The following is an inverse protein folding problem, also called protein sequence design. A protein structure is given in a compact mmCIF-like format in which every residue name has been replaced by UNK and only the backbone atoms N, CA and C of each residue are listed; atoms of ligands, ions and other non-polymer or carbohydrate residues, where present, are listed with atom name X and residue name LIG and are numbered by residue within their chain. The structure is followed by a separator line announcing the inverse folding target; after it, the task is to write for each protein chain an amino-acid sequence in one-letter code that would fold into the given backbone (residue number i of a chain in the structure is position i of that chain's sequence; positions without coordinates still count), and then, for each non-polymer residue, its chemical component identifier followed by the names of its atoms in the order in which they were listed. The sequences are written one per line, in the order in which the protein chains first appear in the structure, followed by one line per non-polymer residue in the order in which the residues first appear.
data_IF_560978148633
#
_entry.id   IF_560978148633
#
_cell.length_a   1.000
_cell.length_b   1.000
_cell.length_c   1.000
_cell.angle_alpha   90.00
_cell.angle_beta   90.00
_cell.angle_gamma   90.00
#
_symmetry.space_group_name_H-M   'P 1'
#
loop_
_entity.id
_entity.type
_entity.pdbx_description
1 polymer ?
#
# COMPACT_ATOMS: atom_id res chain seq x y z
N UNK A 1 -52.82 19.24 22.87
CA UNK A 1 -51.43 20.10 22.48
C UNK A 1 -50.23 19.09 22.11
N UNK A 2 -49.98 18.45 20.94
CA UNK A 2 -48.87 17.91 20.29
C UNK A 2 -48.29 18.73 19.83
N UNK A 3 -47.27 19.34 20.33
CA UNK A 3 -46.37 20.33 19.76
C UNK A 3 -45.10 19.55 18.82
N UNK A 4 -45.52 19.00 17.63
CA UNK A 4 -44.26 18.86 16.50
C UNK A 4 -42.79 18.83 16.94
N UNK A 5 -42.81 17.88 17.66
CA UNK A 5 -41.43 16.94 17.65
C UNK A 5 -40.48 16.84 16.21
N UNK A 6 -41.42 17.40 15.25
CA UNK A 6 -40.23 16.91 13.90
C UNK A 6 -38.88 17.64 14.06
N UNK A 7 -37.94 16.43 14.16
CA UNK A 7 -36.92 17.00 13.77
C UNK A 7 -36.21 17.35 13.13
N UNK A 8 -35.50 18.66 13.23
CA UNK A 8 -34.73 19.72 11.96
C UNK A 8 -34.36 19.26 11.18
N UNK A 9 -33.96 19.83 10.09
CA UNK A 9 -33.53 19.12 8.81
C UNK A 9 -31.99 19.36 8.94
N UNK A 10 -31.43 20.44 10.18
CA UNK A 10 -30.56 21.10 10.00
C UNK A 10 -30.17 20.57 10.92
N UNK A 11 -30.85 19.73 11.99
CA UNK A 11 -29.93 18.80 13.02
C UNK A 11 -29.76 17.38 12.66
N UNK A 12 -30.37 17.07 11.40
CA UNK A 12 -29.66 15.82 10.83
C UNK A 12 -28.43 15.90 10.67
N UNK A 13 -27.27 15.59 11.27
CA UNK A 13 -25.95 15.84 10.48
C UNK A 13 -25.16 16.03 9.24
N UNK A 14 -24.21 16.79 9.19
CA UNK A 14 -23.06 16.90 8.00
C UNK A 14 -23.40 16.11 6.83
N UNK A 15 -24.26 14.81 6.88
CA UNK A 15 -24.58 14.27 6.27
C UNK A 15 -26.11 14.22 5.49
N UNK A 16 -26.77 15.27 5.73
CA UNK A 16 -28.01 15.27 5.66
C UNK A 16 -28.37 15.85 4.12
N UNK A 17 -27.53 16.27 3.04
CA UNK A 17 -27.48 17.06 1.80
C UNK A 17 -27.94 15.82 0.68
N UNK A 18 -28.90 14.95 0.81
CA UNK A 18 -29.34 13.77 -0.26
C UNK A 18 -28.68 12.90 0.18
N UNK A 19 -28.99 12.03 0.95
CA UNK A 19 -28.12 10.73 1.07
C UNK A 19 -27.51 9.85 0.18
N UNK A 20 -28.23 9.59 -1.20
CA UNK A 20 -27.24 9.47 -2.50
C UNK A 20 -26.39 10.30 -3.22
N UNK A 21 -26.60 11.36 -3.30
CA UNK A 21 -25.63 12.46 -3.78
C UNK A 21 -23.93 12.31 -2.92
N UNK A 22 -24.30 12.78 -1.55
CA UNK A 22 -23.63 12.47 -0.22
C UNK A 22 -23.08 11.02 -0.29
N UNK A 23 -23.71 10.12 -0.53
CA UNK A 23 -23.39 8.36 -0.42
C UNK A 23 -22.24 8.26 -1.91
N UNK A 24 -22.74 8.87 -3.16
CA UNK A 24 -21.56 9.00 -4.34
C UNK A 24 -20.59 9.45 -4.41
N UNK A 25 -20.46 10.94 -3.35
CA UNK A 25 -19.22 12.03 -3.30
C UNK A 25 -18.15 11.15 -2.43
N UNK A 26 -18.83 10.49 -0.90
CA UNK A 26 -17.94 9.73 -0.98
C UNK A 26 -17.52 8.42 -1.05
N UNK A 27 -18.39 7.78 -2.18
CA UNK A 27 -17.32 6.51 -2.73
C UNK A 27 -16.65 6.93 -4.15
N UNK A 28 -16.76 8.39 -4.48
CA UNK A 28 -15.36 8.58 -5.50
C UNK A 28 -14.26 9.19 -4.83
N UNK A 29 -14.72 10.10 -3.35
CA UNK A 29 -13.67 10.06 -2.94
C UNK A 29 -12.73 9.22 -2.44
N UNK A 30 -13.11 8.06 -1.65
CA UNK A 30 -12.35 6.73 -1.63
C UNK A 30 -11.70 5.88 -2.24
N UNK A 31 -12.39 5.95 -3.77
CA UNK A 31 -11.94 5.47 -5.02
C UNK A 31 -10.47 6.10 -5.70
N UNK A 32 -10.81 7.39 -5.62
CA UNK A 32 -10.04 8.43 -5.54
C UNK A 32 -8.69 7.86 -5.16
N UNK A 33 -8.70 7.96 -3.35
CA UNK A 33 -7.81 7.69 -2.54
C UNK A 33 -7.22 6.37 -2.50
N UNK A 34 -7.53 5.28 -3.29
CA UNK A 34 -7.38 4.21 -3.22
C UNK A 34 -6.50 4.15 -4.60
N UNK A 35 -6.88 4.58 -5.63
CA UNK A 35 -6.67 4.76 -7.24
C UNK A 35 -5.06 5.73 -6.81
N UNK A 36 -4.64 6.56 -6.20
CA UNK A 36 -3.84 7.08 -6.52
C UNK A 36 -2.63 6.46 -5.61
N UNK A 37 -3.01 5.96 -4.18
CA UNK A 37 -2.08 5.31 -3.42
C UNK A 37 -1.47 3.44 -4.31
N UNK A 38 -2.39 3.23 -4.84
CA UNK A 38 -2.34 2.13 -5.61
C UNK A 38 -1.17 2.47 -6.93
N UNK A 39 -1.09 3.58 -7.34
CA UNK A 39 -0.34 3.99 -8.17
C UNK A 39 1.11 4.13 -8.18
N UNK A 40 0.97 5.23 -6.53
CA UNK A 40 2.27 5.47 -6.27
C UNK A 40 3.00 4.07 -5.34
N UNK A 41 2.04 3.14 -5.03
CA UNK A 41 2.40 2.21 -4.35
C UNK A 41 3.27 1.32 -5.35
N UNK A 42 2.30 0.80 -6.56
CA UNK A 42 3.33 0.22 -7.95
C UNK A 42 4.73 0.76 -8.52
N UNK A 43 4.47 2.09 -8.32
CA UNK A 43 5.97 2.79 -8.95
C UNK A 43 6.84 2.30 -7.84
N UNK A 44 6.73 2.99 -6.59
CA UNK A 44 7.91 2.69 -5.48
C UNK A 44 8.13 0.90 -5.58
N UNK A 45 7.44 0.04 -6.02
CA UNK A 45 7.21 -1.11 -6.34
C UNK A 45 8.35 -1.29 -7.07
N UNK A 46 8.67 -1.56 -8.12
CA UNK A 46 9.45 -1.47 -9.50
C UNK A 46 10.22 -0.53 -9.43
N UNK A 47 10.64 0.43 -9.00
CA UNK A 47 11.84 1.21 -8.33
C UNK A 47 12.69 0.56 -7.83
N UNK A 48 12.09 -0.15 -6.79
CA UNK A 48 13.05 -1.02 -5.90
C UNK A 48 12.93 -2.54 -6.39
N UNK A 49 12.34 -2.71 -6.82
CA UNK A 49 12.24 -4.53 -8.28
C UNK A 49 13.90 -4.21 -8.32
N UNK A 50 14.10 -3.00 -8.60
CA UNK A 50 15.08 -3.31 -10.09
C UNK A 50 16.57 -2.48 -9.70
N UNK A 51 16.52 -2.28 -8.11
CA UNK A 51 17.20 -1.91 -7.06
C UNK A 51 17.81 -3.43 -6.60
N UNK A 52 18.34 -4.07 -7.41
CA UNK A 52 19.35 -5.51 -6.40
C UNK A 52 20.49 -4.98 -5.61
N UNK A 53 20.61 -5.23 -4.58
CA UNK A 53 21.91 -5.60 -3.98
C UNK A 53 23.15 -5.72 -5.16
N UNK A 54 24.22 -5.00 -5.72
CA UNK A 54 24.95 -5.21 -6.48
C UNK A 54 26.35 -5.83 -5.69
N UNK A 55 26.32 -7.34 -6.03
CA UNK A 55 27.09 -8.41 -5.39
C UNK A 55 28.36 -7.33 -5.80
N UNK A 56 29.17 -6.75 -5.12
CA UNK A 56 30.74 -6.40 -5.48
C UNK A 56 31.43 -7.66 -5.95
N UNK A 57 31.47 -8.05 -7.29
CA UNK A 57 31.88 -9.05 -8.08
C UNK A 57 33.34 -8.76 -8.00
N UNK A 58 34.05 -8.42 -7.55
CA UNK A 58 35.48 -8.11 -7.17
C UNK A 58 35.64 -10.04 -6.87
N UNK A 59 36.20 -10.50 -8.45
CA UNK A 59 36.48 -12.34 -7.74
C UNK A 59 37.64 -12.68 -7.40
N UNK A 60 38.77 -11.20 -6.91
CA UNK A 60 39.19 -11.58 -5.67
C UNK A 60 38.84 -11.19 -4.32
N UNK A 61 37.61 -10.74 -3.86
CA UNK A 61 37.04 -10.25 -2.65
C UNK A 61 36.40 -11.36 -2.16
N UNK A 62 35.85 -12.64 -2.85
CA UNK A 62 35.62 -13.84 -2.69
C UNK A 62 36.43 -15.22 -2.64
N UNK A 63 37.09 -14.77 -1.38
CA UNK A 63 38.91 -16.22 -0.73
C UNK A 63 37.73 -16.84 -0.31
N UNK A 64 38.22 -18.60 -1.17
CA UNK A 64 38.19 -19.28 -0.17
C UNK A 64 38.93 -19.33 1.01
N UNK A 65 37.81 -19.32 2.57
CA UNK A 65 38.77 -19.31 3.61
C UNK A 65 39.66 -20.55 3.86
N UNK A 66 38.74 -21.82 3.64
CA UNK A 66 39.44 -22.91 3.80
C UNK A 66 39.23 -23.96 3.08
N UNK A 67 40.37 -24.29 2.49
CA UNK A 67 40.52 -25.61 1.35
C UNK A 67 39.76 -26.62 2.12
N UNK A 68 39.23 -26.78 3.41
CA UNK A 68 38.64 -28.10 3.81
C UNK A 68 37.30 -28.54 4.14
N UNK A 69 37.27 -27.11 2.91
CA UNK A 69 35.40 -26.82 2.96
C UNK A 69 34.54 -27.85 1.61
N UNK A 70 35.48 -27.93 0.99
CA UNK A 70 34.73 -28.78 -0.09
C UNK A 70 34.97 -30.58 0.17
N UNK A 71 34.98 -30.74 1.44
CA UNK A 71 34.86 -31.70 2.07
C UNK A 71 33.51 -32.18 2.47
N UNK A 72 32.61 -31.15 2.90
CA UNK A 72 31.23 -30.71 3.40
C UNK A 72 30.27 -30.66 2.46
N UNK A 73 30.80 -31.07 1.35
CA UNK A 73 29.66 -31.06 0.19
C UNK A 73 29.30 -32.55 -0.21
N UNK A 74 28.48 -32.58 0.05
CA UNK A 74 27.30 -34.26 0.39
C UNK A 74 26.74 -33.72 -1.38
N UNK A 75 27.47 -34.75 -2.45
CA UNK A 75 26.32 -34.59 -3.40
C UNK A 75 25.38 -35.87 -3.08
N UNK A 76 24.42 -35.96 -3.42
CA UNK A 76 22.98 -36.35 -3.83
C UNK A 76 23.25 -36.63 -5.04
#
# INVERSE_FOLDING_TARGET
MAGNTQMNENERGVMALHGLTGGIIATVLLLSIVGILTFLSITVQADNATNYYQINQDLHALKMNSPENMNHRTMK
#
